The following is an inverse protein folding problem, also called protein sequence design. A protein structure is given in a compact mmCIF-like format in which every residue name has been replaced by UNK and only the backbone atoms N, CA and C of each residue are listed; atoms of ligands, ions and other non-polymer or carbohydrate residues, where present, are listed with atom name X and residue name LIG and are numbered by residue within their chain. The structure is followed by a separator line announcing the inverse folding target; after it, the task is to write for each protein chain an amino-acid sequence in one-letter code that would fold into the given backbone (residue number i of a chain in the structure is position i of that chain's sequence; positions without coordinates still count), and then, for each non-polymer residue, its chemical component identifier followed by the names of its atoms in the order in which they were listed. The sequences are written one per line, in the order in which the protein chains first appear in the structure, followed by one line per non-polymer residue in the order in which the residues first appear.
data_IF_126710367430
#
_entry.id   IF_126710367430
#
_cell.length_a   1.000
_cell.length_b   1.000
_cell.length_c   1.000
_cell.angle_alpha   90.00
_cell.angle_beta   90.00
_cell.angle_gamma   90.00
#
_symmetry.space_group_name_H-M   'P 1'
#
loop_
_entity.id
_entity.type
_entity.pdbx_description
1 polymer ?
#
# COMPACT_ATOMS: atom_id res chain seq x y z
N UNK A 1 -3.69 0.92 -6.73
CA UNK A 1 -2.85 1.75 -8.20
C UNK A 1 -2.77 2.94 -7.44
N UNK A 2 -3.41 4.12 -6.40
CA UNK A 2 -2.88 5.22 -5.66
C UNK A 2 -2.29 5.05 -4.92
N UNK A 3 -1.74 4.12 -3.95
CA UNK A 3 -0.82 4.07 -2.84
C UNK A 3 0.32 3.61 -2.92
N UNK A 4 0.35 2.56 -4.28
CA UNK A 4 1.54 2.56 -5.21
C UNK A 4 2.28 3.48 -5.91
N UNK A 5 1.54 4.24 -6.50
CA UNK A 5 1.94 4.91 -7.53
C UNK A 5 2.41 6.37 -6.62
N UNK A 6 2.01 7.02 -5.25
CA UNK A 6 2.30 7.68 -4.44
C UNK A 6 3.86 7.33 -4.04
N UNK A 7 4.01 5.99 -3.50
CA UNK A 7 4.82 5.37 -2.71
C UNK A 7 6.03 5.33 -3.58
N UNK A 8 5.84 5.10 -4.81
CA UNK A 8 7.05 4.65 -6.25
C UNK A 8 7.16 7.10 -6.35
N UNK A 9 6.57 7.77 -6.44
CA UNK A 9 6.78 8.73 -6.88
C UNK A 9 7.97 9.40 -5.74
N UNK A 10 7.52 8.97 -4.40
CA UNK A 10 8.69 9.46 -3.12
C UNK A 10 9.52 8.65 -3.10
N UNK A 11 9.88 7.14 -3.52
CA UNK A 11 10.79 7.05 -3.34
C UNK A 11 11.84 7.36 -4.37
N UNK A 12 11.40 7.84 -5.49
CA UNK A 12 12.06 8.18 -6.67
C UNK A 12 12.28 9.91 -5.91
N UNK A 13 11.58 10.40 -5.62
CA UNK A 13 11.85 11.66 -4.96
C UNK A 13 13.48 11.56 -3.59
N UNK A 14 13.36 10.88 -3.02
CA UNK A 14 14.56 10.39 -1.98
C UNK A 14 15.79 9.81 -2.72
N UNK A 15 15.65 9.33 -4.26
CA UNK A 15 16.40 9.51 -5.05
C UNK A 15 17.11 7.77 -4.98
N UNK A 16 16.02 6.80 -4.68
CA UNK A 16 15.99 5.64 -4.64
C UNK A 16 16.39 4.81 -6.70
N UNK A 17 16.96 3.99 -6.72
CA UNK A 17 16.39 3.45 -8.11
C UNK A 17 15.43 2.30 -7.73
N UNK A 18 14.02 2.42 -8.95
CA UNK A 18 13.44 1.66 -8.54
C UNK A 18 12.88 0.90 -9.98
N UNK A 19 11.86 -0.11 -9.43
CA UNK A 19 11.17 -0.85 -10.77
C UNK A 19 9.81 -0.95 -10.50
N UNK A 20 8.66 -0.96 -11.40
CA UNK A 20 7.79 -1.71 -10.90
C UNK A 20 6.73 -2.30 -11.83
N UNK A 21 5.91 -3.36 -11.25
CA UNK A 21 5.53 -4.15 -11.80
C UNK A 21 3.56 -3.66 -11.11
N UNK A 22 3.07 -3.08 -12.03
CA UNK A 22 1.46 -3.22 -12.12
C UNK A 22 0.79 -4.48 -12.45
N UNK A 23 -0.06 -4.94 -11.87
CA UNK A 23 -0.92 -6.32 -11.48
C UNK A 23 -2.52 -5.44 -12.05
N UNK A 24 -3.15 -5.28 -13.13
CA UNK A 24 -4.69 -4.76 -12.86
C UNK A 24 -5.39 -6.00 -13.73
N UNK A 25 -6.01 -6.90 -13.46
CA UNK A 25 -7.20 -7.45 -14.03
C UNK A 25 -7.49 -6.90 -14.66
N UNK A 26 -7.79 -7.74 -16.50
CA UNK A 26 -8.28 -7.19 -17.67
C UNK A 26 -9.56 -7.10 -17.25
N UNK A 27 -10.56 -8.39 -16.51
CA UNK A 27 -11.88 -8.44 -15.83
C UNK A 27 -11.82 -8.00 -14.52
N UNK A 28 -12.82 -6.94 -14.22
CA UNK A 28 -13.09 -5.84 -13.43
C UNK A 28 -14.33 -6.95 -12.80
N UNK A 29 -15.08 -7.86 -13.06
CA UNK A 29 -15.99 -8.67 -12.66
C UNK A 29 -15.55 -10.22 -12.81
N UNK A 30 -15.44 -10.80 -12.05
CA UNK A 30 -15.33 -12.43 -12.00
C UNK A 30 -16.28 -13.49 -11.97
N UNK A 31 -16.34 -14.29 -13.02
CA UNK A 31 -17.44 -15.08 -13.21
C UNK A 31 -18.15 -15.92 -11.93
N UNK A 32 -18.51 -16.03 -12.04
CA UNK A 32 -19.92 -16.56 -10.72
C UNK A 32 -19.06 -17.67 -10.03
N UNK A 33 -18.49 -18.23 -9.65
CA UNK A 33 -17.29 -19.18 -8.74
C UNK A 33 -16.30 -19.06 -8.72
N UNK A 34 -15.88 -17.69 -9.29
CA UNK A 34 -14.16 -17.87 -9.46
C UNK A 34 -13.78 -16.55 -8.32
N UNK A 35 -12.73 -16.33 -7.96
CA UNK A 35 -12.31 -15.83 -6.97
C UNK A 35 -12.32 -14.24 -8.14
N UNK A 36 -12.44 -12.83 -7.11
CA UNK A 36 -12.69 -11.72 -8.08
C UNK A 36 -11.58 -11.10 -8.49
N UNK A 37 -11.06 -10.57 -9.70
CA UNK A 37 -9.76 -10.13 -10.26
C UNK A 37 -9.21 -9.38 -8.93
N UNK A 38 -7.99 -9.41 -8.43
CA UNK A 38 -7.30 -8.53 -7.67
C UNK A 38 -6.19 -7.66 -8.31
N UNK A 39 -6.67 -6.45 -7.97
CA UNK A 39 -5.59 -5.04 -8.57
C UNK A 39 -4.45 -5.55 -7.76
N UNK A 40 -3.16 -5.75 -7.90
CA UNK A 40 -2.09 -5.59 -7.42
C UNK A 40 -0.73 -4.39 -7.93
N UNK A 41 0.26 -4.51 -6.84
CA UNK A 41 0.51 -3.14 -7.67
C UNK A 41 2.40 -3.37 -6.27
N UNK A 42 3.43 -4.20 -7.37
CA UNK A 42 4.99 -4.78 -6.72
C UNK A 42 5.69 -3.21 -6.99
N UNK A 43 6.42 -2.58 -6.49
CA UNK A 43 7.91 -2.01 -6.26
C UNK A 43 8.81 -2.39 -5.77
N UNK A 44 9.90 -2.73 -6.48
CA UNK A 44 10.94 -2.82 -5.64
C UNK A 44 12.14 -1.63 -6.19
N UNK A 45 12.85 -0.68 -4.76
CA UNK A 45 13.70 -0.03 -4.81
C UNK A 45 14.69 -0.77 -4.21
N UNK A 46 15.73 0.35 -4.46
CA UNK A 46 17.44 -0.64 -4.02
C UNK A 46 18.50 1.13 -4.01
N UNK A 47 19.28 1.18 -2.97
CA UNK A 47 20.15 1.80 -3.05
C UNK A 47 21.57 1.10 -4.30
N UNK A 48 21.22 0.19 -5.14
CA UNK A 48 21.98 0.04 -6.30
C UNK A 48 20.80 -0.33 -7.42
N UNK A 49 21.76 -0.44 -8.73
CA UNK A 49 21.24 -0.88 -9.90
C UNK A 49 19.47 -1.83 -9.70
N UNK A 50 19.23 -1.36 -10.27
CA UNK A 50 17.61 -2.25 -10.41
C UNK A 50 17.05 -2.29 -11.86
N UNK A 51 17.32 -3.77 -12.41
CA UNK A 51 17.62 -4.38 -14.01
C UNK A 51 15.58 -5.09 -14.04
N UNK A 52 15.21 -5.18 -12.89
CA UNK A 52 14.23 -6.26 -12.82
C UNK A 52 13.03 -5.65 -11.69
N UNK A 53 11.54 -5.98 -11.83
CA UNK A 53 10.87 -5.50 -10.86
C UNK A 53 11.14 -6.40 -9.14
N UNK A 54 11.95 -7.78 -9.34
CA UNK A 54 11.65 -8.88 -8.51
C UNK A 54 10.70 -9.59 -8.60
N UNK A 55 11.60 -11.04 -7.67
CA UNK A 55 10.41 -12.08 -7.91
C UNK A 55 9.44 -12.20 -6.25
N UNK A 56 10.08 -11.75 -5.66
CA UNK A 56 9.20 -12.16 -4.35
C UNK A 56 9.62 -11.32 -3.16
N UNK A 57 8.09 -10.18 -2.88
CA UNK A 57 8.25 -9.42 -1.91
C UNK A 57 8.65 -9.35 -0.53
N UNK A 58 8.60 -8.32 0.40
CA UNK A 58 9.85 -8.58 1.74
C UNK A 58 8.30 -8.12 2.29
N UNK A 59 7.45 -7.23 1.87
CA UNK A 59 5.93 -6.79 2.57
C UNK A 59 4.49 -6.90 1.37
N UNK A 60 3.99 -7.42 2.03
CA UNK A 60 2.77 -7.21 1.57
C UNK A 60 1.92 -6.39 2.40
N UNK A 61 0.85 -5.53 1.88
CA UNK A 61 -0.17 -4.83 1.94
C UNK A 61 -1.40 -5.32 1.65
N UNK A 62 -2.18 -6.22 2.69
CA UNK A 62 -3.65 -6.93 1.89
C UNK A 62 -4.73 -5.95 2.68
N UNK A 63 -5.00 -5.12 1.13
CA UNK A 63 -6.52 -4.52 1.76
C UNK A 63 -8.00 -5.25 2.11
N UNK A 64 -7.50 -6.42 1.99
CA UNK A 64 -8.78 -7.41 1.75
C UNK A 64 -8.88 -8.43 1.54
N UNK A 65 -9.52 -9.74 1.77
CA UNK A 65 -8.96 -11.17 2.52
C UNK A 65 -8.44 -11.90 0.66
N UNK A 66 -9.58 -11.25 -0.21
CA UNK A 66 -9.17 -11.67 -1.70
C UNK A 66 -7.43 -11.19 -2.01
N UNK A 67 -7.08 -10.12 -1.85
CA UNK A 67 -5.60 -9.69 -1.67
C UNK A 67 -4.76 -10.36 -0.93
N UNK A 68 -4.85 -11.23 -0.36
CA UNK A 68 -4.15 -12.03 0.92
C UNK A 68 -3.91 -13.31 0.44
N UNK A 69 -5.76 -13.91 -0.10
CA UNK A 69 -5.36 -15.39 -0.98
C UNK A 69 -4.34 -15.40 -1.85
N UNK A 70 -4.71 -14.26 -2.63
CA UNK A 70 -3.82 -14.69 -4.16
C UNK A 70 -2.58 -14.21 -4.06
N UNK A 71 -1.79 -13.44 -2.94
CA UNK A 71 -0.26 -13.09 -3.09
C UNK A 71 0.44 -13.33 -1.92
N UNK A 72 -0.28 -13.79 -0.87
CA UNK A 72 0.39 -14.35 0.42
C UNK A 72 1.55 -15.34 0.21
N UNK A 73 1.69 -16.09 -1.33
CA UNK A 73 2.30 -17.41 -1.49
C UNK A 73 3.45 -16.80 -2.38
N UNK A 74 3.64 -15.51 -2.73
CA UNK A 74 4.53 -14.27 -3.04
C UNK A 74 5.65 -13.86 -2.10
N UNK A 75 4.85 -13.89 -1.24
CA UNK A 75 5.52 -13.18 0.07
C UNK A 75 7.12 -14.35 0.35
N UNK A 76 8.25 -13.62 0.44
CA UNK A 76 9.18 -14.34 1.27
C UNK A 76 9.09 -15.03 2.35
N UNK A 77 9.22 -16.21 2.66
CA UNK A 77 9.35 -17.06 4.36
C UNK A 77 9.52 -15.85 5.11
N UNK A 78 9.10 -15.93 6.75
CA UNK A 78 9.67 -14.46 7.26
C UNK A 78 9.18 -12.78 6.75
N UNK A 79 8.14 -12.94 6.01
CA UNK A 79 7.78 -11.15 5.10
C UNK A 79 6.53 -10.83 5.95
N UNK A 80 6.47 -9.63 5.99
CA UNK A 80 6.01 -8.86 6.47
C UNK A 80 4.54 -8.76 6.09
N UNK A 81 3.28 -9.08 6.62
CA UNK A 81 1.80 -8.54 5.65
C UNK A 81 1.33 -7.64 6.75
N UNK A 82 0.76 -6.31 6.27
CA UNK A 82 0.14 -5.68 6.56
C UNK A 82 -1.18 -5.79 6.32
N UNK A 83 -2.41 -6.00 7.21
CA UNK A 83 -3.91 -6.31 7.01
C UNK A 83 -4.87 -4.94 7.29
N UNK A 84 -5.86 -4.70 6.33
CA UNK A 84 -7.07 -4.23 7.12
C UNK A 84 -8.05 -5.21 7.68
N UNK A 85 -7.87 -5.29 8.74
CA UNK A 85 -8.74 -6.45 9.32
C UNK A 85 -10.55 -6.13 9.17
N UNK A 86 -10.77 -4.98 8.95
CA UNK A 86 -12.02 -4.18 8.66
C UNK A 86 -12.63 -4.95 7.68
N UNK A 87 -11.75 -5.26 6.72
CA UNK A 87 -12.06 -5.81 5.45
C UNK A 87 -12.46 -7.70 5.44
N UNK A 88 -12.10 -8.47 6.74
CA UNK A 88 -12.40 -9.54 6.80
C UNK A 88 -13.50 -10.48 7.74
N UNK A 89 -14.48 -9.53 6.74
CA UNK A 89 -16.04 -10.11 7.51
C UNK A 89 -16.40 -11.30 6.88
N UNK A 90 -17.41 -11.90 7.24
CA UNK A 90 -17.62 -13.52 6.93
C UNK A 90 -17.95 -13.43 5.32
N UNK A 91 -18.86 -12.74 5.29
CA UNK A 91 -19.19 -12.19 3.38
C UNK A 91 -17.60 -12.40 2.52
N UNK A 92 -16.79 -11.27 3.24
CA UNK A 92 -15.63 -11.26 2.34
C UNK A 92 -14.50 -12.53 2.48
N UNK A 93 -14.85 -13.14 3.49
CA UNK A 93 -13.94 -14.52 3.59
C UNK A 93 -14.39 -15.33 2.60
N UNK A 94 -16.08 -15.57 2.91
CA UNK A 94 -16.45 -16.48 1.76
C UNK A 94 -16.19 -16.50 0.46
N UNK A 95 -16.25 -15.05 -0.27
CA UNK A 95 -16.46 -14.84 -1.81
C UNK A 95 -14.49 -14.79 -2.02
N UNK A 96 -13.66 -14.79 -0.81
CA UNK A 96 -11.81 -15.33 -0.97
C UNK A 96 -11.51 -16.76 -0.90
N UNK A 97 -13.08 -17.33 -0.81
CA UNK A 97 -12.70 -19.08 -0.39
C UNK A 97 -11.74 -19.10 0.74
N UNK A 98 -11.89 -18.88 1.65
CA UNK A 98 -11.72 -19.12 3.15
C UNK A 98 -12.87 -19.80 3.97
N UNK A 99 -12.24 -20.86 4.61
CA UNK A 99 -13.15 -21.52 5.77
C UNK A 99 -13.42 -20.84 6.91
N UNK A 100 -12.30 -20.31 7.51
CA UNK A 100 -11.91 -19.60 8.38
C UNK A 100 -11.10 -18.08 8.33
N UNK A 101 -11.32 -17.43 9.64
CA UNK A 101 -11.00 -16.20 9.40
C UNK A 101 -8.79 -16.41 9.51
N UNK A 102 -8.02 -16.08 8.54
CA UNK A 102 -6.60 -15.75 8.73
C UNK A 102 -6.22 -15.02 9.62
N UNK A 103 -7.18 -13.91 10.20
CA UNK A 103 -6.52 -12.51 10.84
C UNK A 103 -6.51 -13.91 12.75
N UNK A 104 -7.66 -15.24 12.79
CA UNK A 104 -8.00 -15.01 13.85
C UNK A 104 -7.40 -16.69 14.33
N UNK A 105 -7.23 -17.52 13.13
CA UNK A 105 -6.98 -18.79 13.64
C UNK A 105 -5.14 -18.99 13.45
N UNK A 106 -4.43 -18.01 13.50
CA UNK A 106 -2.91 -17.91 13.46
C UNK A 106 -2.11 -18.89 12.25
N UNK A 107 -2.93 -19.57 11.29
CA UNK A 107 -2.31 -19.99 10.20
C UNK A 107 -1.52 -19.45 9.23
N UNK A 108 -1.24 -18.18 9.79
CA UNK A 108 0.13 -16.78 9.17
C UNK A 108 0.76 -16.76 9.53
N UNK A 109 0.88 -16.78 11.39
CA UNK A 109 1.90 -16.68 12.71
C UNK A 109 3.39 -17.62 11.95
N UNK A 110 2.87 -18.76 11.29
CA UNK A 110 4.01 -19.63 11.85
C UNK A 110 5.29 -19.06 10.46
N UNK A 111 4.64 -18.58 9.67
CA UNK A 111 5.34 -18.36 8.06
C UNK A 111 5.77 -17.00 7.69
N UNK A 112 4.74 -15.68 8.63
CA UNK A 112 5.12 -14.40 8.32
C UNK A 112 5.10 -13.23 9.30
N UNK A 113 5.43 -12.23 9.53
CA UNK A 113 5.55 -11.34 10.29
C UNK A 113 3.81 -10.57 10.51
N UNK A 114 2.60 -10.91 11.10
CA UNK A 114 1.51 -10.18 10.65
C UNK A 114 1.21 -9.28 11.54
N UNK A 115 0.99 -8.12 10.34
CA UNK A 115 0.63 -6.85 10.96
C UNK A 115 -1.22 -6.30 11.25
N UNK A 116 -1.67 -6.47 11.61
CA UNK A 116 -3.42 -6.62 11.36
C UNK A 116 -4.03 -4.82 12.17
N UNK A 117 -4.30 -4.36 11.36
CA UNK A 117 -4.61 -3.05 11.11
C UNK A 117 -6.46 -3.07 10.70
N UNK A 118 -7.27 -2.20 12.29
CA UNK A 118 -8.41 -1.65 11.70
C UNK A 118 -8.49 -0.31 10.71
N UNK A 119 -7.78 -0.72 9.67
CA UNK A 119 -7.82 1.30 9.20
C UNK A 119 -9.45 1.57 8.68
N UNK A 120 -10.36 1.18 8.91
CA UNK A 120 -11.78 1.71 8.28
C UNK A 120 -12.17 2.38 9.97
N UNK A 121 -11.29 2.24 10.62
CA UNK A 121 -12.17 2.26 11.99
C UNK A 121 -10.61 3.67 12.59
N UNK A 122 -10.10 3.47 11.87
CA UNK A 122 -8.44 4.46 12.42
C UNK A 122 -8.99 5.27 11.70
N UNK A 123 -9.55 5.57 9.98
CA UNK A 123 -9.59 6.30 8.88
C UNK A 123 -11.00 7.50 9.29
N UNK A 124 -11.87 6.57 10.36
CA UNK A 124 -13.00 7.12 10.72
C UNK A 124 -12.77 8.24 11.86
N UNK A 125 -11.98 7.50 12.40
CA UNK A 125 -11.28 8.97 13.88
C UNK A 125 -10.45 9.86 13.40
N UNK A 126 -9.68 9.49 12.48
CA UNK A 126 -8.87 10.57 11.89
C UNK A 126 -9.67 11.58 11.39
N UNK A 127 -10.84 11.22 10.32
CA UNK A 127 -11.93 12.40 9.78
C UNK A 127 -12.90 12.72 10.77
N UNK A 128 -13.33 12.27 11.90
CA UNK A 128 -14.15 12.85 12.78
C UNK A 128 -14.27 14.49 12.77
N UNK A 129 -15.41 15.23 12.90
CA UNK A 129 -16.12 16.26 12.82
C UNK A 129 -15.70 16.85 11.56
N UNK A 130 -14.94 16.02 10.35
CA UNK A 130 -14.89 16.66 9.09
C UNK A 130 -16.44 16.25 8.57
N UNK A 131 -17.05 17.07 7.54
CA UNK A 131 -18.61 16.80 6.91
C UNK A 131 -18.37 16.75 5.78
N UNK A 132 -17.85 15.18 5.43
CA UNK A 132 -17.86 14.24 4.54
C UNK A 132 -18.89 13.07 4.60
N UNK A 133 -19.02 12.26 3.82
CA UNK A 133 -20.11 10.85 3.81
C UNK A 133 -19.21 9.87 4.07
N UNK A 134 -19.85 8.97 4.79
CA UNK A 134 -18.64 7.30 5.57
C UNK A 134 -18.29 6.99 4.27
N UNK A 135 -18.66 7.28 2.79
CA UNK A 135 -17.81 6.54 1.49
C UNK A 135 -16.50 7.09 1.10
N UNK A 136 -16.69 8.36 1.57
CA UNK A 136 -15.41 9.43 0.73
C UNK A 136 -14.85 9.14 2.33
N UNK A 137 -14.73 8.94 3.46
CA UNK A 137 -13.80 8.78 4.89
C UNK A 137 -13.25 7.22 4.25
N UNK A 138 -13.74 6.26 4.46
CA UNK A 138 -13.67 5.01 3.86
C UNK A 138 -12.55 4.86 2.74
N UNK A 139 -12.89 6.14 1.73
CA UNK A 139 -11.76 6.16 0.61
C UNK A 139 -10.36 6.65 1.07
N UNK A 140 -10.34 7.32 1.88
CA UNK A 140 -9.04 7.82 3.00
C UNK A 140 -8.19 6.25 3.10
N UNK A 141 -8.35 5.00 3.37
CA UNK A 141 -7.62 4.33 4.18
C UNK A 141 -6.37 4.13 3.21
N UNK A 142 -6.76 4.41 1.99
CA UNK A 142 -5.32 3.56 0.85
C UNK A 142 -4.54 5.10 1.39
N UNK A 143 -4.63 5.87 1.81
CA UNK A 143 -3.64 7.07 2.20
C UNK A 143 -3.12 6.83 3.73
N UNK A 144 -4.14 6.18 4.57
CA UNK A 144 -3.32 5.47 5.71
C UNK A 144 -2.65 4.38 5.78
N UNK A 145 -2.95 3.77 4.68
CA UNK A 145 -2.16 2.64 4.54
C UNK A 145 -0.83 3.19 4.12
N UNK A 146 -0.63 4.04 2.88
CA UNK A 146 0.67 4.79 2.28
C UNK A 146 0.91 5.76 4.07
N UNK A 147 0.54 6.02 4.75
CA UNK A 147 1.58 6.56 6.23
C UNK A 147 1.68 5.47 6.67
N UNK A 148 1.33 4.31 6.72
CA UNK A 148 2.33 3.40 7.36
C UNK A 148 3.52 2.51 6.59
N UNK A 149 3.06 2.69 5.41
CA UNK A 149 4.56 2.56 4.76
C UNK A 149 5.85 3.52 4.69
N UNK A 150 5.39 5.26 4.79
CA UNK A 150 6.06 6.02 4.62
C UNK A 150 7.19 5.79 5.99
N UNK A 151 6.50 5.65 7.21
CA UNK A 151 6.82 5.28 8.92
C UNK A 151 7.74 4.17 8.46
N UNK A 152 7.28 2.97 7.92
CA UNK A 152 8.20 1.84 7.64
C UNK A 152 9.61 1.93 6.95
N UNK A 153 9.64 2.73 6.05
CA UNK A 153 10.59 2.93 4.89
C UNK A 153 11.04 4.27 5.49
N UNK A 154 11.22 4.84 6.13
CA UNK A 154 11.17 6.83 6.21
C UNK A 154 11.31 7.18 5.43
N UNK A 155 9.84 7.52 5.14
CA UNK A 155 9.59 8.15 3.47
C UNK A 155 9.00 9.59 4.09
N UNK A 156 9.41 10.99 3.59
CA UNK A 156 8.93 12.28 3.84
C UNK A 156 7.16 11.90 3.08
N UNK A 157 6.50 12.85 4.05
CA UNK A 157 4.97 13.13 3.72
C UNK A 157 4.53 14.49 2.38
N UNK A 158 5.83 15.46 2.90
CA UNK A 158 5.59 16.46 2.25
C UNK A 158 5.15 17.01 0.84
N UNK A 159 5.94 15.63 -0.59
CA UNK A 159 5.13 15.40 -1.69
C UNK A 159 4.22 15.03 -2.04
N UNK A 160 3.71 14.20 -0.80
CA UNK A 160 2.17 13.76 -1.35
C UNK A 160 1.34 14.34 -0.88
N UNK A 161 1.35 15.37 0.19
CA UNK A 161 0.72 16.39 0.62
C UNK A 161 0.35 17.52 -0.74
N UNK A 162 1.59 17.72 -1.15
CA UNK A 162 1.73 18.72 -2.38
C UNK A 162 1.16 18.21 -3.13
N UNK A 163 1.34 17.07 -3.50
CA UNK A 163 0.62 16.06 -4.62
C UNK A 163 -1.45 16.25 -4.06
N UNK A 164 -1.53 15.95 -3.03
CA UNK A 164 -2.95 16.27 -2.86
C UNK A 164 -3.84 17.51 -2.57
N UNK A 165 -2.96 18.80 -2.68
CA UNK A 165 -3.24 20.07 -2.57
C UNK A 165 -3.23 20.40 -4.51
N UNK A 166 -2.68 20.16 -5.06
CA UNK A 166 -2.63 20.13 -6.54
C UNK A 166 -3.64 19.31 -6.96
N UNK A 167 -3.90 17.74 -6.63
CA UNK A 167 -4.95 16.84 -7.26
C UNK A 167 -6.02 17.04 -7.02
N UNK A 168 -6.33 17.56 -5.92
CA UNK A 168 -7.69 17.87 -5.42
C UNK A 168 -8.17 19.37 -5.00
N UNK A 169 -7.31 20.41 -5.83
CA UNK A 169 -7.43 21.77 -5.73
C UNK A 169 -9.11 22.46 -5.90
N UNK A 170 -9.74 23.05 -4.71
CA UNK A 170 -11.03 23.49 -4.75
C UNK A 170 -11.89 22.30 -3.68
N UNK A 171 -11.37 21.84 -3.20
CA UNK A 171 -11.88 20.41 -2.50
C UNK A 171 -11.13 20.05 -0.97
N UNK A 172 -10.95 20.83 -0.37
CA UNK A 172 -10.47 21.44 0.95
C UNK A 172 -10.77 20.39 1.78
N UNK A 173 -12.09 19.73 1.93
CA UNK A 173 -12.31 18.86 2.80
C UNK A 173 -12.08 17.46 2.40
N UNK A 174 -12.25 16.86 1.46
CA UNK A 174 -11.28 15.96 0.26
C UNK A 174 -9.50 15.81 1.01
N UNK A 175 -8.75 17.17 0.58
CA UNK A 175 -7.55 16.89 1.11
C UNK A 175 -7.21 17.20 2.68
N UNK A 176 -7.98 17.59 3.72
CA UNK A 176 -7.89 17.43 4.94
C UNK A 176 -7.99 16.27 5.42
N UNK A 177 -9.16 15.21 4.22
CA UNK A 177 -9.38 14.00 4.78
C UNK A 177 -8.39 12.90 4.35
N UNK A 178 -7.86 13.16 3.24
CA UNK A 178 -6.73 12.21 3.23
C UNK A 178 -5.20 12.85 4.00
N UNK A 179 -5.18 13.69 3.60
CA UNK A 179 -3.85 13.96 4.37
C UNK A 179 -4.15 13.99 6.02
N UNK A 180 -5.25 14.13 6.98
CA UNK A 180 -4.90 13.59 7.87
C UNK A 180 -5.12 11.89 7.85
N UNK A 181 -5.73 11.02 6.98
CA UNK A 181 -5.99 9.96 7.29
C UNK A 181 -4.24 9.30 7.17
N UNK A 182 -3.09 10.13 6.13
CA UNK A 182 -2.00 9.79 5.96
C UNK A 182 -1.00 10.19 7.57
N UNK A 183 -1.67 10.75 8.02
CA UNK A 183 -0.37 11.03 9.37
C UNK A 183 -1.01 10.20 10.49
N UNK A 184 -2.67 9.63 10.30
CA UNK A 184 -2.84 8.97 11.17
C UNK A 184 -1.86 7.98 10.87
N UNK A 185 -1.82 7.44 9.67
CA UNK A 185 -1.22 6.04 9.36
C UNK A 185 0.26 6.08 9.74
N UNK A 186 0.57 7.08 9.52
CA UNK A 186 2.63 7.36 9.97
C UNK A 186 2.95 7.81 11.46
N UNK A 187 1.70 8.20 12.07
CA UNK A 187 1.58 8.02 13.96
C UNK A 187 1.43 6.60 14.26
N UNK A 188 0.47 5.87 13.69
CA UNK A 188 0.33 4.54 13.98
C UNK A 188 1.47 3.95 13.97
N UNK A 189 2.10 3.75 12.88
CA UNK A 189 3.60 3.31 12.94
C UNK A 189 4.56 3.40 14.07
N UNK A 190 4.23 4.90 14.13
CA UNK A 190 5.07 5.53 14.86
C UNK A 190 4.61 5.00 16.83
N UNK A 191 3.44 4.57 17.32
CA UNK A 191 2.85 4.77 18.36
C UNK A 191 2.88 3.36 19.21
N UNK A 192 2.65 2.16 17.99
CA UNK A 192 2.13 1.11 18.24
C UNK A 192 3.11 0.08 18.55
N UNK A 193 4.51 0.33 18.81
CA UNK A 193 5.20 -0.32 18.04
C UNK A 193 5.71 -1.69 17.57
N UNK A 194 4.38 -1.96 16.85
CA UNK A 194 3.89 -3.10 15.94
C UNK A 194 5.32 -3.61 14.89
N UNK A 195 5.95 -2.43 14.41
CA UNK A 195 6.95 -2.30 13.33
C UNK A 195 8.51 -2.44 14.43
N UNK A 196 8.61 -4.12 14.23
CA UNK A 196 10.33 -4.14 15.08
C UNK A 196 11.46 -3.58 14.25
N UNK A 197 10.50 -3.99 12.87
CA UNK A 197 12.05 -3.46 11.65
C UNK A 197 11.69 -2.17 11.28
N UNK A 198 12.29 -0.89 11.38
CA UNK A 198 12.06 -0.11 9.80
C UNK A 198 13.02 0.02 8.74
N UNK A 199 13.27 -0.08 7.86
CA UNK A 199 13.77 0.11 6.68
C UNK A 199 14.51 1.39 6.11
N UNK A 200 15.95 1.65 6.44
CA UNK A 200 16.15 3.01 5.69
C UNK A 200 17.07 2.66 4.39
N UNK A 201 16.62 3.09 3.31
CA UNK A 201 17.07 2.64 2.07
C UNK A 201 18.03 3.65 1.42
N UNK A 202 19.28 3.56 1.46
CA UNK A 202 19.50 5.03 1.45
C UNK A 202 19.88 5.20 -0.23
N UNK A 203 20.14 6.46 -0.84
CA UNK A 203 20.44 6.86 -1.93
C UNK A 203 20.92 5.93 -2.98
N UNK A 204 20.24 5.70 -3.52
CA UNK A 204 21.30 5.01 -5.11
C UNK A 204 22.63 6.06 -5.87
N UNK A 205 23.36 5.16 -5.95
CA UNK A 205 24.99 5.84 -6.67
C UNK A 205 24.83 6.37 -8.25
N UNK A 206 23.32 6.98 -8.91
CA UNK A 206 23.00 7.57 -9.67
C UNK A 206 24.16 8.54 -10.55
N UNK A 207 24.66 8.64 -11.81
CA UNK A 207 24.91 9.70 -12.01
C UNK A 207 23.96 10.75 -12.15
N UNK A 208 24.41 11.87 -11.93
CA UNK A 208 23.91 13.35 -12.23
C UNK A 208 23.29 13.80 -13.07
N UNK A 209 21.68 13.60 -13.43
CA UNK A 209 20.70 13.96 -14.07
C UNK A 209 19.46 13.89 -13.91
N UNK A 210 18.60 14.30 -15.02
CA UNK A 210 17.24 14.38 -15.01
C UNK A 210 16.81 12.96 -15.46
N UNK A 211 15.87 12.28 -14.10
CA UNK A 211 15.63 10.42 -14.51
C UNK A 211 14.07 10.64 -14.38
N UNK A 212 13.69 9.62 -15.00
CA UNK A 212 12.04 9.40 -15.54
C UNK A 212 11.99 8.20 -15.15
N UNK A 213 10.93 7.48 -14.78
CA UNK A 213 10.33 6.37 -14.55
C UNK A 213 9.55 6.19 -15.91
N UNK A 214 10.16 5.25 -16.87
CA UNK A 214 8.92 5.01 -17.79
C UNK A 214 8.92 3.16 -17.91
N UNK A 215 7.39 2.67 -18.44
CA UNK A 215 7.41 1.65 -18.91
C UNK A 215 8.11 1.05 -20.31
N UNK A 216 8.21 -0.11 -20.75
CA UNK A 216 8.80 -0.30 -21.47
C UNK A 216 8.08 0.11 -22.77
N UNK A 217 6.51 0.22 -23.17
CA UNK A 217 5.77 0.59 -24.34
C UNK A 217 6.19 1.96 -24.51
N UNK A 218 6.32 2.80 -23.30
CA UNK A 218 6.85 4.33 -24.03
C UNK A 218 8.70 4.58 -23.74
N UNK A 219 9.21 3.40 -23.37
CA UNK A 219 10.98 2.97 -23.90
C UNK A 219 10.89 3.07 -25.10
N UNK A 220 10.32 2.52 -25.66
CA UNK A 220 10.13 1.88 -27.51
C UNK A 220 9.75 2.41 -28.19
N UNK A 221 9.19 3.56 -27.78
CA UNK A 221 8.34 5.32 -28.38
C UNK A 221 9.14 6.74 -28.54
N UNK A 222 10.65 6.50 -27.43
CA UNK A 222 11.13 7.21 -26.93
C UNK A 222 12.39 7.38 -28.14
#
# INVERSE_FOLDING_TARGET
QLTGGRFTETTAIVGNDLSTLPDFPAEIRAPAGSLAGVSAFQLKFSSKDIHTPGDKPDVLVAMNPAALKVHQKDLIPGGTIIMNTDAFSKKNLSFAGYETNPVDDGSLDDYFTVIPIEMNKMVTAACDGMELSTKLVLRTKNFFALGVLFYMYDRPLDATEAWLKKKFAGKDAIIKANTASMHAGYNYGDTTELFTTRYKVEKASLPPGNYRNINGNLATSL
#
